data_IF_597168181729
#
_entry.id   IF_597168181729
#
_cell.length_a   1.000
_cell.length_b   1.000
_cell.length_c   1.000
_cell.angle_alpha   90.00
_cell.angle_beta   90.00
_cell.angle_gamma   90.00
#
_symmetry.space_group_name_H-M   'P 1'
#
loop_
_entity.id
_entity.type
_entity.pdbx_description
1 polymer ?
#
# COMPACT_ATOMS: atom_id res chain seq x y z
N UNK A 1 21.16 -17.26 -15.22
CA UNK A 1 20.69 -17.87 -12.93
C UNK A 1 21.76 -16.93 -12.75
N UNK A 2 21.35 -16.29 -10.67
CA UNK A 2 22.71 -15.67 -10.16
C UNK A 2 23.69 -17.01 -9.81
N UNK A 3 24.82 -16.59 -9.80
CA UNK A 3 25.77 -17.82 -9.53
C UNK A 3 26.47 -17.90 -8.25
N UNK A 4 26.98 -16.22 -8.23
CA UNK A 4 27.65 -15.97 -7.41
C UNK A 4 27.45 -14.55 -6.80
N UNK A 5 27.68 -14.04 -5.74
CA UNK A 5 27.78 -12.62 -4.79
C UNK A 5 29.42 -12.64 -4.91
N UNK A 6 29.88 -11.48 -5.75
CA UNK A 6 31.33 -11.56 -5.88
C UNK A 6 31.87 -11.04 -4.85
N UNK A 7 31.06 -9.40 -4.22
CA UNK A 7 31.28 -8.64 -3.07
C UNK A 7 29.66 -7.80 -2.97
N UNK A 8 30.06 -7.07 -1.38
CA UNK A 8 29.03 -6.87 -0.82
C UNK A 8 29.83 -5.38 -0.28
N UNK A 9 29.65 -4.05 -0.52
CA UNK A 9 30.33 -3.13 0.23
C UNK A 9 29.24 -1.80 0.94
N UNK A 10 29.28 -1.69 2.35
CA UNK A 10 28.90 -0.57 2.45
C UNK A 10 27.30 -1.28 2.72
N UNK A 11 26.86 -3.01 2.50
CA UNK A 11 25.61 -3.05 2.19
C UNK A 11 24.99 -4.02 3.81
N UNK A 12 24.65 -3.15 4.89
CA UNK A 12 24.30 -3.36 6.05
C UNK A 12 25.09 -4.07 6.49
N UNK A 13 25.14 -5.73 6.98
CA UNK A 13 26.58 -5.79 8.08
C UNK A 13 27.66 -6.06 6.92
N UNK A 14 27.56 -6.08 6.02
CA UNK A 14 28.55 -6.38 4.96
C UNK A 14 29.67 -5.07 5.20
N UNK A 15 30.76 -4.71 5.73
CA UNK A 15 31.37 -4.03 5.24
C UNK A 15 31.87 -4.09 4.33
N UNK A 16 33.12 -5.08 3.24
CA UNK A 16 33.35 -5.15 2.37
C UNK A 16 33.50 -6.47 2.53
N UNK A 17 32.60 -7.43 1.95
CA UNK A 17 32.57 -9.00 1.80
C UNK A 17 33.14 -9.45 0.39
N UNK A 18 33.62 -10.24 0.69
CA UNK A 18 34.49 -11.04 -0.72
C UNK A 18 33.66 -12.36 -0.65
N UNK A 19 33.21 -12.88 -1.76
CA UNK A 19 32.28 -14.16 -2.16
C UNK A 19 33.34 -15.10 -3.00
N UNK A 20 34.07 -14.53 -3.78
CA UNK A 20 35.09 -14.85 -4.94
C UNK A 20 35.26 -16.16 -4.34
N UNK A 21 35.93 -17.10 -3.07
CA UNK A 21 36.06 -18.41 -2.67
C UNK A 21 34.98 -18.46 -1.94
N UNK A 22 33.78 -18.27 -1.92
CA UNK A 22 32.31 -19.13 -1.43
C UNK A 22 31.97 -20.21 -2.52
N UNK A 23 31.19 -20.90 -2.00
CA UNK A 23 30.28 -22.35 -2.78
C UNK A 23 29.71 -21.06 -3.63
N UNK A 24 29.20 -21.74 -4.64
CA UNK A 24 28.54 -21.38 -6.16
C UNK A 24 26.85 -21.43 -5.67
N UNK A 25 25.88 -20.57 -6.07
CA UNK A 25 24.44 -20.73 -5.74
C UNK A 25 24.16 -22.19 -6.66
N UNK A 26 23.08 -23.27 -5.92
CA UNK A 26 23.06 -24.47 -6.88
C UNK A 26 21.86 -23.69 -6.95
N UNK A 27 20.90 -25.07 -7.91
CA UNK A 27 19.63 -24.44 -8.40
C UNK A 27 18.67 -24.57 -7.01
N UNK A 28 18.85 -25.04 -5.47
CA UNK A 28 18.42 -25.09 -4.58
C UNK A 28 19.70 -24.25 -3.91
N UNK A 29 19.03 -23.67 -2.85
CA UNK A 29 19.96 -22.91 -1.84
C UNK A 29 19.07 -22.75 -0.41
N UNK A 30 19.93 -23.37 0.61
CA UNK A 30 19.34 -22.95 1.52
C UNK A 30 20.80 -22.02 2.60
N UNK A 31 20.13 -21.00 3.09
CA UNK A 31 20.91 -20.21 4.07
C UNK A 31 20.12 -20.08 5.07
N UNK A 32 21.15 -20.29 6.43
CA UNK A 32 20.82 -20.06 7.28
C UNK A 32 22.12 -19.73 8.33
N UNK A 33 21.81 -19.03 10.17
CA UNK A 33 22.70 -18.88 10.55
C UNK A 33 21.82 -18.52 11.98
N UNK A 34 22.38 -17.56 12.72
CA UNK A 34 21.89 -16.59 13.88
C UNK A 34 21.40 -15.64 13.56
N UNK A 35 20.76 -14.76 14.72
CA UNK A 35 20.20 -13.59 14.55
C UNK A 35 21.16 -12.54 14.51
N UNK A 36 20.69 -11.54 13.37
CA UNK A 36 22.09 -10.84 13.23
C UNK A 36 23.46 -11.16 11.98
N UNK A 37 23.28 -12.24 11.53
CA UNK A 37 24.25 -12.43 10.36
C UNK A 37 24.16 -12.50 9.16
N UNK A 38 23.33 -11.23 9.33
CA UNK A 38 23.35 -10.83 7.92
C UNK A 38 21.65 -11.88 6.85
N UNK A 39 21.27 -12.71 7.04
CA UNK A 39 19.75 -13.32 6.18
C UNK A 39 19.22 -12.33 5.56
N UNK A 40 19.00 -11.68 6.41
CA UNK A 40 17.43 -10.00 6.26
C UNK A 40 18.24 -9.67 5.74
N UNK A 41 19.86 -9.09 5.53
CA UNK A 41 20.48 -8.34 4.58
C UNK A 41 20.65 -8.91 3.28
N UNK A 42 20.97 -10.37 3.18
CA UNK A 42 20.96 -10.86 1.73
C UNK A 42 19.64 -11.37 1.24
N UNK A 43 18.34 -10.81 1.59
CA UNK A 43 17.33 -11.40 1.62
C UNK A 43 17.22 -9.72 0.63
N UNK A 44 17.29 -8.90 1.35
CA UNK A 44 17.41 -7.82 1.15
C UNK A 44 17.88 -7.31 -0.76
N UNK A 45 19.26 -7.54 -0.84
CA UNK A 45 19.77 -7.55 -2.07
C UNK A 45 19.19 -8.12 -2.88
N UNK A 46 18.31 -9.81 -2.71
CA UNK A 46 17.93 -10.22 -3.68
C UNK A 46 16.44 -9.28 -4.23
N UNK A 47 15.93 -8.36 -3.07
CA UNK A 47 14.95 -7.57 -2.67
C UNK A 47 15.19 -6.27 -3.79
N UNK A 48 16.74 -6.04 -4.41
CA UNK A 48 16.96 -4.97 -4.74
C UNK A 48 17.00 -5.28 -6.59
N UNK A 49 17.05 -6.26 -6.83
CA UNK A 49 17.07 -7.08 -7.76
C UNK A 49 15.56 -7.13 -8.46
N UNK A 50 14.73 -7.48 -7.59
CA UNK A 50 13.72 -7.89 -8.14
C UNK A 50 12.25 -6.38 -8.69
N UNK A 51 12.89 -5.53 -8.08
CA UNK A 51 12.83 -3.49 -7.80
C UNK A 51 13.52 -3.12 -9.04
N UNK A 52 14.39 -4.06 -9.32
CA UNK A 52 15.55 -3.24 -10.40
C UNK A 52 15.73 -1.93 -9.91
N UNK A 53 15.63 -1.45 -8.66
CA UNK A 53 16.51 -0.50 -7.74
C UNK A 53 16.88 -0.76 -6.51
N UNK A 54 17.96 0.01 -5.64
CA UNK A 54 18.16 0.26 -4.50
C UNK A 54 16.92 0.31 -3.49
N UNK A 55 17.23 -0.64 -2.71
CA UNK A 55 16.14 -0.78 -1.24
C UNK A 55 16.61 0.35 -0.45
N UNK A 56 15.97 1.89 -0.36
CA UNK A 56 16.32 2.64 0.25
C UNK A 56 17.41 2.46 1.35
N UNK A 57 17.26 1.93 2.74
CA UNK A 57 18.71 1.18 3.64
C UNK A 57 19.31 1.00 2.87
N UNK A 58 19.56 0.74 1.22
CA UNK A 58 21.15 0.48 1.30
C UNK A 58 21.14 1.20 0.31
N UNK A 59 20.72 2.44 -0.04
CA UNK A 59 20.92 3.52 -0.78
C UNK A 59 22.63 3.85 -1.36
N UNK A 60 23.47 3.32 -0.50
CA UNK A 60 24.99 3.61 -0.87
C UNK A 60 25.97 2.10 -0.85
N UNK A 61 24.87 1.21 -0.74
CA UNK A 61 25.41 0.11 -0.83
C UNK A 61 25.57 -0.06 -2.15
N UNK A 62 27.04 -0.96 -2.64
CA UNK A 62 27.21 -1.68 -3.56
C UNK A 62 27.75 -3.49 -3.33
N UNK A 63 27.47 -3.73 -4.61
CA UNK A 63 27.43 -5.06 -4.83
C UNK A 63 27.87 -5.76 -6.37
N UNK A 64 28.39 -6.94 -6.16
CA UNK A 64 29.02 -7.39 -7.83
C UNK A 64 28.39 -8.98 -7.79
N UNK A 65 27.43 -9.17 -8.90
CA UNK A 65 26.27 -10.51 -8.87
C UNK A 65 27.24 -10.93 -9.94
N UNK A 66 27.66 -12.04 -10.05
CA UNK A 66 27.78 -12.77 -11.40
C UNK A 66 26.42 -14.11 -11.74
N UNK A 67 26.21 -13.62 -12.72
CA UNK A 67 25.55 -14.58 -13.90
C UNK A 67 25.71 -15.80 -14.33
N UNK A 68 25.28 -16.81 -14.74
CA UNK A 68 25.66 -18.31 -15.14
C UNK A 68 26.49 -17.43 -16.63
N UNK A 69 25.84 -16.61 -17.54
CA UNK A 69 26.69 -16.88 -18.88
C UNK A 69 27.67 -15.41 -18.39
N UNK A 70 28.14 -15.39 -17.28
CA UNK A 70 29.72 -14.83 -16.98
C UNK A 70 29.27 -13.47 -17.15
N UNK A 71 28.44 -12.82 -17.00
CA UNK A 71 27.90 -10.85 -17.24
C UNK A 71 27.78 -11.05 -15.85
N UNK A 72 27.85 -9.66 -15.27
CA UNK A 72 28.08 -9.28 -13.82
C UNK A 72 26.95 -8.38 -13.60
N UNK A 73 26.30 -8.10 -12.79
CA UNK A 73 25.78 -7.07 -12.26
C UNK A 73 25.77 -6.34 -10.84
N UNK A 74 26.04 -4.99 -10.78
CA UNK A 74 26.35 -3.97 -9.81
C UNK A 74 25.31 -3.51 -10.18
N UNK A 75 25.24 -2.40 -8.65
CA UNK A 75 24.14 -1.11 -8.48
C UNK A 75 23.69 -0.42 -9.91
N UNK A 76 25.24 -0.06 -10.35
CA UNK A 76 24.60 1.07 -11.26
C UNK A 76 24.07 0.23 -12.57
N UNK A 77 24.36 -0.96 -12.76
CA UNK A 77 23.65 -1.79 -13.76
C UNK A 77 22.36 -2.75 -13.67
N UNK A 78 21.79 -2.70 -12.12
CA UNK A 78 20.76 -2.95 -11.82
C UNK A 78 19.10 -3.35 -12.68
N UNK A 79 19.01 -1.31 -13.01
CA UNK A 79 18.03 -1.18 -13.83
C UNK A 79 17.80 -1.57 -15.27
N UNK A 80 18.70 -2.11 -15.83
CA UNK A 80 18.80 -3.32 -16.77
C UNK A 80 18.98 -4.38 -16.65
N UNK A 81 18.96 -5.02 -15.64
CA UNK A 81 18.68 -6.37 -15.18
C UNK A 81 17.36 -6.89 -15.69
N UNK A 82 17.97 -8.21 -16.17
CA UNK A 82 16.56 -8.92 -17.15
C UNK A 82 16.54 -9.82 -16.16
N UNK A 83 16.90 -10.00 -15.13
CA UNK A 83 16.24 -11.79 -13.83
C UNK A 83 15.20 -11.22 -13.78
N UNK A 84 14.63 -12.27 -13.97
CA UNK A 84 13.15 -12.78 -13.67
C UNK A 84 13.41 -13.38 -11.65
N UNK A 85 13.41 -12.17 -10.80
CA UNK A 85 13.24 -12.33 -9.68
C UNK A 85 12.37 -12.04 -8.64
N UNK A 86 11.61 -13.05 -7.91
CA UNK A 86 10.48 -12.56 -6.81
C UNK A 86 10.69 -12.75 -5.43
N UNK A 87 10.78 -11.96 -4.45
CA UNK A 87 11.37 -12.20 -3.24
C UNK A 87 9.63 -12.18 -2.52
N UNK A 88 9.99 -13.24 -1.64
CA UNK A 88 9.55 -13.34 -0.42
C UNK A 88 9.80 -13.10 1.53
N UNK A 89 9.63 -12.24 1.68
CA UNK A 89 10.65 -11.46 2.76
C UNK A 89 9.41 -10.43 3.80
N UNK A 90 10.03 -10.34 4.95
CA UNK A 90 9.71 -9.72 5.84
C UNK A 90 9.16 -8.02 4.85
N UNK A 91 10.09 -7.64 4.32
CA UNK A 91 9.51 -6.03 3.49
C UNK A 91 8.46 -6.12 2.27
N UNK A 92 8.59 -7.69 1.68
CA UNK A 92 7.17 -8.07 1.02
C UNK A 92 6.48 -8.19 1.62
N UNK A 93 5.95 -8.69 2.62
CA UNK A 93 4.94 -8.58 3.63
C UNK A 93 4.65 -7.46 4.22
N UNK A 94 5.55 -6.67 4.92
CA UNK A 94 5.18 -4.94 5.25
C UNK A 94 4.47 -4.50 4.32
N UNK A 95 4.94 -4.37 2.87
CA UNK A 95 4.43 -3.60 2.03
C UNK A 95 3.25 -4.20 1.36
N UNK A 96 3.08 -5.06 1.71
CA UNK A 96 1.84 -5.92 0.44
C UNK A 96 0.96 -6.88 1.64
N UNK A 97 1.01 -6.55 3.06
CA UNK A 97 0.05 -7.46 3.69
C UNK A 97 -0.06 -6.77 5.00
N UNK A 98 -1.34 -6.42 5.35
CA UNK A 98 -1.84 -5.14 6.38
C UNK A 98 -2.58 -6.58 7.65
N UNK A 99 -1.71 -6.29 8.42
CA UNK A 99 -2.45 -7.41 9.63
C UNK A 99 -3.18 -6.79 10.22
N UNK A 100 -3.57 -5.44 10.51
CA UNK A 100 -4.62 -4.73 11.20
C UNK A 100 -6.18 -5.10 10.56
N UNK A 101 -5.48 -4.91 9.38
CA UNK A 101 -7.54 -4.75 8.31
C UNK A 101 -7.55 -6.45 8.02
N UNK A 102 -7.42 -7.22 8.91
CA UNK A 102 -8.42 -8.74 8.89
C UNK A 102 -8.29 -9.45 7.72
N UNK A 103 -7.03 -9.62 7.62
CA UNK A 103 -6.69 -10.01 6.38
C UNK A 103 -6.92 -10.40 5.07
N UNK A 104 -7.60 -8.96 4.27
CA UNK A 104 -8.66 -9.31 3.81
C UNK A 104 -7.97 -9.96 2.22
N UNK A 105 -8.07 -11.33 1.95
CA UNK A 105 -8.09 -11.90 0.70
C UNK A 105 -6.33 -11.51 -0.26
N UNK A 106 -5.63 -10.83 0.60
CA UNK A 106 -4.26 -10.80 0.53
C UNK A 106 -3.43 -10.89 -1.44
N UNK A 107 -3.77 -11.80 -1.66
CA UNK A 107 -3.35 -11.89 -2.99
C UNK A 107 -3.84 -11.55 -4.33
N UNK A 108 -5.30 -10.59 -4.74
CA UNK A 108 -5.43 -10.78 -5.48
C UNK A 108 -5.99 -9.15 -6.53
N UNK A 109 -5.47 -7.74 -6.02
CA UNK A 109 -5.75 -6.76 -6.66
C UNK A 109 -4.76 -6.14 -6.48
N UNK A 110 -3.70 -6.28 -7.28
CA UNK A 110 -2.63 -5.16 -8.49
C UNK A 110 -2.45 -4.13 -7.21
N UNK A 111 -1.20 -3.66 -7.00
CA UNK A 111 -0.62 -2.49 -7.01
C UNK A 111 -1.19 -1.36 -7.59
N UNK A 112 -1.39 -0.90 -8.44
CA UNK A 112 -2.35 -0.51 -9.37
C UNK A 112 -3.71 0.08 -8.37
N UNK A 113 -4.36 -0.45 -7.49
CA UNK A 113 -5.62 -0.15 -7.05
C UNK A 113 -6.23 0.27 -5.50
N UNK A 114 -4.58 0.52 -5.51
CA UNK A 114 -4.01 0.79 -3.42
C UNK A 114 -4.65 2.59 -3.67
N UNK A 115 -4.24 3.04 -4.89
CA UNK A 115 -4.86 4.51 -4.88
C UNK A 115 -6.49 4.95 -5.28
N UNK A 116 -7.03 3.92 -6.01
CA UNK A 116 -8.50 3.56 -6.55
C UNK A 116 -9.27 3.66 -5.32
N UNK A 117 -8.44 2.58 -4.57
CA UNK A 117 -9.20 1.70 -3.00
C UNK A 117 -9.37 3.36 -1.90
N UNK A 118 -8.05 3.70 -1.84
CA UNK A 118 -8.10 5.01 -1.10
C UNK A 118 -9.41 6.27 -1.53
N UNK A 119 -9.30 6.34 -2.45
CA UNK A 119 -9.79 7.58 -3.32
C UNK A 119 -11.57 6.87 -3.27
N UNK A 120 -11.77 5.23 -3.11
CA UNK A 120 -13.36 5.25 -3.12
C UNK A 120 -13.54 4.94 -1.28
N UNK A 121 -12.64 4.81 -0.41
CA UNK A 121 -12.92 5.27 0.92
C UNK A 121 -13.38 6.91 0.99
N UNK A 122 -12.72 7.62 0.89
CA UNK A 122 -13.27 8.94 0.56
C UNK A 122 -14.39 9.57 -0.11
N UNK A 123 -14.77 8.81 -1.06
CA UNK A 123 -16.14 9.28 -1.56
C UNK A 123 -16.80 8.72 -1.24
N UNK A 124 -16.82 7.17 -0.32
CA UNK A 124 -17.78 7.09 0.51
C UNK A 124 -17.69 7.77 1.81
N UNK A 125 -17.32 8.44 2.62
CA UNK A 125 -16.79 9.06 3.25
C UNK A 125 -17.63 10.24 3.10
N UNK A 126 -17.79 10.95 2.07
CA UNK A 126 -17.91 12.18 1.60
C UNK A 126 -19.48 12.04 1.19
N UNK A 127 -19.68 10.91 0.77
CA UNK A 127 -21.32 10.73 0.38
C UNK A 127 -21.98 9.83 1.12
N UNK A 128 -21.64 9.89 2.70
CA UNK A 128 -22.08 9.67 3.53
C UNK A 128 -22.45 10.91 4.48
N UNK A 129 -21.67 12.10 4.35
CA UNK A 129 -21.81 13.14 5.33
C UNK A 129 -23.21 14.05 4.25
N UNK A 130 -22.46 13.78 3.25
CA UNK A 130 -23.39 14.46 1.96
C UNK A 130 -25.25 13.86 2.52
N UNK A 131 -25.21 12.51 2.63
CA UNK A 131 -26.24 11.85 2.59
C UNK A 131 -27.07 12.55 4.07
N UNK A 132 -26.60 12.48 5.33
CA UNK A 132 -26.32 13.04 6.75
C UNK A 132 -27.39 14.15 6.63
N UNK A 133 -26.39 15.14 5.63
CA UNK A 133 -26.72 16.15 5.64
C UNK A 133 -28.45 17.10 4.61
N UNK A 134 -28.42 16.09 4.05
CA UNK A 134 -29.64 15.63 2.80
C UNK A 134 -31.04 15.43 3.98
N UNK A 135 -30.95 14.17 4.37
CA UNK A 135 -31.78 13.90 5.22
C UNK A 135 -31.96 14.70 6.88
N UNK A 136 -31.25 15.76 6.64
CA UNK A 136 -31.56 17.09 8.00
C UNK A 136 -32.77 18.18 7.54
N UNK A 137 -31.83 18.59 6.09
CA UNK A 137 -32.58 19.22 5.59
C UNK A 137 -34.39 19.06 4.88
N UNK A 138 -34.28 17.86 4.44
CA UNK A 138 -35.33 17.06 4.42
C UNK A 138 -36.32 16.98 5.45
N UNK A 139 -35.66 17.02 6.66
CA UNK A 139 -36.74 17.16 8.09
C UNK A 139 -37.10 18.46 8.38
N UNK A 140 -36.27 19.40 7.83
CA UNK A 140 -36.75 20.51 8.06
C UNK A 140 -37.98 21.48 7.34
N UNK A 141 -37.67 20.76 6.03
CA UNK A 141 -38.79 21.15 5.09
C UNK A 141 -39.63 20.50 5.80
N UNK A 142 -39.74 19.45 5.91
CA UNK A 142 -41.27 19.04 6.35
C UNK A 142 -41.38 20.05 7.52
N UNK A 143 -40.91 20.38 8.75
CA UNK A 143 -41.59 20.34 9.34
C UNK A 143 -42.20 22.49 9.59
N UNK A 144 -41.37 23.06 8.28
CA UNK A 144 -41.77 24.22 7.78
C UNK A 144 -42.79 24.26 7.12
N UNK A 145 -43.09 22.87 6.17
CA UNK A 145 -44.32 22.57 5.87
C UNK A 145 -45.41 22.47 6.62
N UNK A 146 -45.68 21.50 7.77
CA UNK A 146 -46.10 21.37 9.36
C UNK A 146 -46.37 22.72 9.52
N UNK A 147 -45.57 23.67 9.34
CA UNK A 147 -46.37 24.63 10.29
C UNK A 147 -46.69 26.22 9.34
N UNK A 148 -46.26 25.83 8.30
CA UNK A 148 -47.44 26.56 7.10
C UNK A 148 -48.98 26.29 7.12
N UNK A 149 -49.17 25.06 6.93
CA UNK A 149 -50.09 24.56 6.68
C UNK A 149 -51.15 24.34 8.17
N UNK A 150 -50.54 24.69 9.24
CA UNK A 150 -51.02 24.83 10.83
C UNK A 150 -51.33 26.24 10.56
N UNK A 151 -50.82 27.60 10.41
CA UNK A 151 -50.86 28.79 10.01
C UNK A 151 -51.69 28.74 8.95
N UNK A 152 -51.72 28.40 7.86
CA UNK A 152 -52.93 28.45 6.93
C UNK A 152 -54.58 27.88 7.45
N UNK A 153 -54.07 26.85 8.09
CA UNK A 153 -55.72 26.17 8.85
C UNK A 153 -55.86 27.72 9.61
N UNK A 154 -55.41 27.83 11.06
CA UNK A 154 -55.59 28.95 12.11
C UNK A 154 -56.31 30.27 11.28
N UNK A 155 -55.54 30.81 10.37
CA UNK A 155 -55.98 31.99 9.36
C UNK A 155 -57.75 31.51 8.61
N UNK A 156 -57.77 30.56 8.29
CA UNK A 156 -59.00 30.31 7.63
C UNK A 156 -60.45 30.07 8.66
N UNK A 157 -59.54 29.49 9.95
CA UNK A 157 -60.63 29.56 11.48
C UNK A 157 -60.97 30.70 11.78
N UNK A 158 -60.18 31.62 11.61
CA UNK A 158 -60.18 33.19 12.05
C UNK A 158 -61.18 33.75 11.36
N UNK A 159 -60.68 33.90 10.02
CA UNK A 159 -61.84 34.54 8.79
C UNK A 159 -63.16 33.69 8.94
N UNK A 160 -63.54 33.05 9.54
CA UNK A 160 -64.99 31.95 9.51
C UNK A 160 -65.69 32.30 10.53
N UNK A 161 -65.18 32.92 11.68
CA UNK A 161 -65.33 33.27 13.30
C UNK A 161 -66.00 35.05 12.66
N UNK A 162 -65.19 35.54 11.93
CA UNK A 162 -65.28 36.97 12.02
C UNK A 162 -66.18 37.30 11.25
N UNK A 163 -67.14 36.35 10.12
CA UNK A 163 -68.19 36.55 9.22
C UNK A 163 -69.35 36.21 10.04
N UNK A 164 -69.53 35.98 11.20
CA UNK A 164 -71.14 35.96 12.15
C UNK A 164 -71.44 36.66 12.79
N UNK A 165 -70.16 37.91 12.83
CA UNK A 165 -70.85 39.12 13.83
C UNK A 165 -71.61 40.17 12.20
N UNK A 166 -72.26 40.29 11.63
CA UNK A 166 -73.61 40.85 11.64
C UNK A 166 -75.08 40.39 11.66
#
# INVERSE_FOLDING_TARGET
>A
MIVCINRLKQFGIFSDFNGTKIQKFGRYNLVYGWNGTGKSTLSNLFSCFELRSMVPRFSTGQFSVVLEDGSTITESTLHSSQLNIHVFNQRFVHENIDWDKSVKSILLIAKEKIDDLQKLEKLKSELQSKKKAHDDKQSDIKKQREALEKFLTNAAKKMKLGGREN
#
